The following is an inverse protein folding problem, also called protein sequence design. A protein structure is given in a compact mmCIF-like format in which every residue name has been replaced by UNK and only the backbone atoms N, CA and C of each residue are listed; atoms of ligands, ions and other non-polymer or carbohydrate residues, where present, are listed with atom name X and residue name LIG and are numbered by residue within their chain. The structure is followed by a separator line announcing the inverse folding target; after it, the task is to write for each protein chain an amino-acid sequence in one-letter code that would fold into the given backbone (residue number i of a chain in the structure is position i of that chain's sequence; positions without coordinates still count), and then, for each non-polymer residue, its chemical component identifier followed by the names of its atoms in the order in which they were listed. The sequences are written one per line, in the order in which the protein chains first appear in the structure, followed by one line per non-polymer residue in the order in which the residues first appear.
data_IF_502212288505
#
_entry.id   IF_502212288505
#
_cell.length_a   1.000
_cell.length_b   1.000
_cell.length_c   1.000
_cell.angle_alpha   90.00
_cell.angle_beta   90.00
_cell.angle_gamma   90.00
#
_symmetry.space_group_name_H-M   'P 1'
#
loop_
_entity.id
_entity.type
_entity.pdbx_description
1 polymer ?
#
# COMPACT_ATOMS: atom_id res chain seq x y z
N UNK A 1 -0.22 22.90 7.46
CA UNK A 1 -1.13 22.39 8.20
C UNK A 1 -2.38 21.43 7.33
N UNK A 2 -3.60 22.93 7.18
CA UNK A 2 -4.36 22.90 6.41
C UNK A 2 -4.62 22.55 4.83
N UNK A 3 -2.97 22.77 3.89
CA UNK A 3 -3.30 22.33 2.73
C UNK A 3 -2.96 21.05 2.32
N UNK A 4 -2.03 19.97 3.32
CA UNK A 4 -2.03 18.38 2.88
C UNK A 4 -3.54 18.12 3.28
N UNK A 5 -4.33 18.96 4.39
CA UNK A 5 -5.26 17.85 4.12
C UNK A 5 -6.21 18.09 2.90
N UNK A 6 -7.13 19.39 2.53
CA UNK A 6 -7.65 19.49 1.29
C UNK A 6 -6.63 18.66 -0.40
N UNK A 7 -5.50 18.47 -0.20
CA UNK A 7 -4.80 17.66 -1.27
C UNK A 7 -5.08 16.27 -1.06
N UNK A 8 -5.48 15.87 0.18
CA UNK A 8 -5.43 14.52 0.30
C UNK A 8 -7.21 14.51 0.32
N UNK A 9 -7.84 15.06 0.32
CA UNK A 9 -9.30 14.57 0.20
C UNK A 9 -9.29 14.66 -1.22
N UNK A 10 -9.07 15.90 -1.57
CA UNK A 10 -8.82 15.68 -3.36
C UNK A 10 -8.44 14.52 -4.15
N UNK A 11 -7.49 14.16 -3.64
CA UNK A 11 -6.54 13.16 -4.30
C UNK A 11 -7.42 11.69 -3.96
N UNK A 12 -7.85 11.67 -2.58
CA UNK A 12 -8.98 10.32 -2.42
C UNK A 12 -10.39 10.37 -3.26
N UNK A 13 -11.08 11.70 -3.62
CA UNK A 13 -11.62 11.92 -4.41
C UNK A 13 -11.56 11.51 -6.38
N UNK A 14 -10.48 11.99 -6.42
CA UNK A 14 -10.01 11.65 -7.68
C UNK A 14 -9.74 9.94 -7.69
N UNK A 15 -8.98 9.49 -6.32
CA UNK A 15 -8.97 7.46 -7.02
C UNK A 15 -10.07 7.06 -6.80
N UNK A 16 -10.86 6.96 -5.95
CA UNK A 16 -12.66 6.52 -5.28
C UNK A 16 -13.23 6.88 -5.29
N UNK A 17 -13.42 8.59 -5.93
CA UNK A 17 -14.57 9.13 -5.89
C UNK A 17 -15.73 8.67 -6.99
N UNK A 18 -16.95 9.02 -6.87
CA UNK A 18 -17.87 8.79 -8.00
C UNK A 18 -17.59 10.30 -8.82
N UNK A 19 -17.96 9.66 -10.50
CA UNK A 19 -18.21 10.25 -11.29
C UNK A 19 -18.57 12.36 -10.86
N UNK A 20 -19.39 12.24 -10.18
CA UNK A 20 -20.17 13.48 -9.79
C UNK A 20 -18.94 14.07 -8.71
N UNK A 21 -18.32 13.01 -7.19
CA UNK A 21 -17.80 14.28 -6.96
C UNK A 21 -16.53 14.43 -7.66
N UNK A 22 -16.17 13.76 -8.56
CA UNK A 22 -14.70 14.23 -9.54
C UNK A 22 -15.12 15.32 -10.25
N UNK A 23 -16.12 15.28 -10.82
CA UNK A 23 -16.55 16.84 -11.26
C UNK A 23 -17.08 17.82 -10.66
N UNK A 24 -17.17 18.00 -9.25
CA UNK A 24 -17.35 18.60 -8.39
C UNK A 24 -16.06 19.17 -8.02
N UNK A 25 -14.90 18.66 -7.54
CA UNK A 25 -13.09 18.91 -7.60
C UNK A 25 -13.02 19.63 -9.01
N UNK A 26 -13.69 19.57 -10.14
CA UNK A 26 -13.15 19.66 -11.74
C UNK A 26 -11.92 18.82 -12.39
N UNK A 27 -12.14 17.68 -11.91
CA UNK A 27 -11.25 16.56 -12.33
C UNK A 27 -11.92 15.20 -13.00
N UNK A 28 -13.38 15.59 -13.69
CA UNK A 28 -14.55 14.84 -14.15
C UNK A 28 -13.50 13.94 -15.58
N UNK A 29 -12.30 15.16 -16.40
CA UNK A 29 -11.85 14.21 -17.25
C UNK A 29 -10.98 13.20 -17.25
N UNK A 30 -10.28 13.23 -15.88
CA UNK A 30 -8.74 12.31 -15.87
C UNK A 30 -9.05 10.88 -15.83
N UNK A 31 -8.25 10.26 -16.49
CA UNK A 31 -8.49 8.76 -16.87
C UNK A 31 -7.95 8.12 -15.26
N UNK A 32 -8.49 6.95 -15.23
CA UNK A 32 -8.33 6.22 -13.79
C UNK A 32 -6.77 5.36 -14.06
N UNK A 33 -6.27 5.10 -14.73
CA UNK A 33 -5.09 4.57 -15.39
C UNK A 33 -4.00 5.83 -14.90
N UNK A 34 -4.74 7.03 -15.56
CA UNK A 34 -3.13 8.26 -14.79
C UNK A 34 -3.27 8.08 -13.41
N UNK A 35 -4.84 8.76 -13.04
CA UNK A 35 -4.51 8.94 -11.35
C UNK A 35 -3.95 7.50 -10.34
N UNK A 36 -4.07 6.58 -11.23
CA UNK A 36 -3.40 5.09 -10.25
C UNK A 36 -1.66 5.23 -10.60
N UNK A 37 -1.74 6.03 -11.61
CA UNK A 37 0.09 6.08 -12.05
C UNK A 37 0.27 7.29 -11.11
N UNK A 38 -0.23 8.58 -10.86
CA UNK A 38 0.27 9.37 -10.45
C UNK A 38 0.31 9.37 -8.31
N UNK A 39 -0.79 8.50 -8.32
CA UNK A 39 -1.25 8.60 -6.63
C UNK A 39 -1.17 7.55 -5.93
N UNK A 40 -0.87 6.29 -6.99
CA UNK A 40 -1.15 4.94 -6.05
C UNK A 40 0.65 4.45 -5.99
N UNK A 41 0.96 3.82 -5.23
CA UNK A 41 2.14 2.58 -5.30
C UNK A 41 2.03 1.50 -5.33
N UNK A 42 0.90 0.52 -5.48
CA UNK A 42 0.39 -0.52 -5.68
C UNK A 42 0.12 -0.47 -7.60
N UNK A 43 -0.09 -1.86 -8.15
CA UNK A 43 -0.03 -1.86 -9.83
C UNK A 43 -1.10 -2.75 -9.70
N UNK A 44 -1.79 -2.13 -11.06
CA UNK A 44 -3.02 -2.77 -11.82
C UNK A 44 -3.16 -3.46 -12.64
N UNK A 45 -4.37 -3.31 -13.57
CA UNK A 45 -4.37 -3.68 -14.46
C UNK A 45 -3.72 -2.81 -15.80
N UNK A 46 -4.03 -1.65 -15.31
CA UNK A 46 -3.74 -0.48 -16.50
C UNK A 46 -2.82 0.40 -16.17
N UNK A 47 -2.34 0.08 -14.41
CA UNK A 47 -1.05 0.36 -14.17
C UNK A 47 0.21 -0.57 -13.52
N UNK A 48 1.25 -0.93 -14.61
CA UNK A 48 1.68 -1.04 -13.61
C UNK A 48 3.52 -0.64 -13.76
N UNK A 49 4.65 -1.49 -12.71
CA UNK A 49 6.06 -1.04 -12.93
C UNK A 49 6.92 -1.98 -13.88
N UNK A 50 7.84 -1.09 -14.92
CA UNK A 50 8.52 -1.44 -15.74
C UNK A 50 10.15 -1.32 -15.51
N UNK A 51 11.12 -1.83 -15.78
CA UNK A 51 12.30 -1.51 -16.00
C UNK A 51 12.87 -1.00 -17.07
N UNK A 52 13.02 0.67 -16.65
CA UNK A 52 13.78 1.12 -17.89
C UNK A 52 14.61 2.39 -17.53
N UNK A 53 15.81 2.36 -18.91
CA UNK A 53 16.73 3.39 -18.42
C UNK A 53 17.70 3.18 -16.94
N UNK A 54 17.83 1.92 -16.72
CA UNK A 54 18.39 2.02 -15.61
C UNK A 54 17.61 2.12 -14.43
N UNK A 55 16.42 2.46 -14.88
CA UNK A 55 15.47 2.28 -13.01
C UNK A 55 14.50 1.89 -13.24
N UNK A 56 13.40 1.43 -12.05
CA UNK A 56 11.83 1.19 -12.58
C UNK A 56 11.12 2.48 -12.21
N UNK A 57 10.04 2.42 -13.38
CA UNK A 57 9.37 3.65 -13.67
C UNK A 57 7.59 2.85 -13.95
N UNK A 58 6.98 3.31 -13.08
CA UNK A 58 5.48 3.31 -13.57
C UNK A 58 5.00 3.77 -14.92
N UNK A 59 4.67 2.54 -15.57
CA UNK A 59 3.87 2.88 -17.05
C UNK A 59 2.56 2.45 -17.23
N UNK A 60 1.82 3.12 -17.83
CA UNK A 60 0.83 3.24 -18.54
C UNK A 60 0.55 1.59 -18.96
N UNK A 61 -0.83 0.90 -19.00
CA UNK A 61 -0.97 -0.60 -19.63
C UNK A 61 0.36 -1.56 -18.82
N UNK A 62 -0.40 -2.93 -19.56
CA UNK A 62 0.81 -3.66 -18.77
C UNK A 62 1.75 -4.43 -19.79
N UNK A 63 3.42 -3.86 -19.05
CA UNK A 63 4.47 -4.34 -19.54
C UNK A 63 4.89 -6.12 -19.72
N UNK A 64 5.21 -6.64 -20.83
CA UNK A 64 5.56 -8.05 -20.85
C UNK A 64 6.68 -8.24 -19.54
N UNK A 65 6.15 -8.99 -18.78
CA UNK A 65 7.30 -9.45 -17.36
C UNK A 65 6.92 -11.08 -17.52
N UNK A 66 8.10 -11.49 -16.79
CA UNK A 66 8.22 -12.80 -16.93
C UNK A 66 8.46 -13.34 -15.54
N UNK A 67 7.94 -14.00 -14.83
CA UNK A 67 8.24 -14.22 -13.57
C UNK A 67 8.91 -15.86 -13.36
N UNK A 68 10.12 -15.65 -12.72
CA UNK A 68 10.95 -17.13 -12.59
C UNK A 68 11.20 -17.52 -11.14
N UNK A 69 11.21 -18.49 -11.19
CA UNK A 69 11.57 -19.21 -9.87
C UNK A 69 12.63 -20.15 -9.58
N UNK A 70 13.78 -19.91 -9.33
CA UNK A 70 14.92 -21.40 -9.17
C UNK A 70 15.03 -21.72 -8.19
N UNK A 71 14.77 -23.13 -7.90
CA UNK A 71 14.49 -24.20 -6.93
C UNK A 71 15.85 -24.38 -7.06
N UNK A 72 16.78 -24.75 -5.86
CA UNK A 72 17.88 -25.15 -5.21
C UNK A 72 18.10 -26.68 -5.94
N UNK A 73 19.19 -27.65 -6.05
CA UNK A 73 19.05 -29.04 -6.18
C UNK A 73 18.75 -29.75 -4.90
N UNK A 74 19.05 -29.08 -3.70
CA UNK A 74 18.85 -29.91 -2.47
C UNK A 74 17.39 -29.95 -1.77
N UNK A 75 16.35 -28.88 -2.47
CA UNK A 75 14.96 -29.29 -2.75
C UNK A 75 13.99 -30.18 -3.38
N UNK A 76 14.60 -30.47 -4.25
CA UNK A 76 14.72 -31.41 -5.13
C UNK A 76 14.65 -33.08 -4.65
N UNK A 77 15.28 -33.24 -4.06
CA UNK A 77 15.95 -34.77 -3.04
C UNK A 77 15.47 -35.02 -1.76
N UNK A 78 13.98 -34.41 -1.34
CA UNK A 78 13.00 -34.80 -0.01
C UNK A 78 12.47 -35.67 -0.80
N UNK A 79 12.95 -36.95 -0.15
CA UNK A 79 12.35 -38.57 -0.17
C UNK A 79 10.91 -38.07 -0.60
N UNK A 80 10.04 -39.27 -0.87
CA UNK A 80 8.70 -39.40 -0.87
C UNK A 80 8.07 -38.02 -1.23
N UNK A 81 7.40 -37.93 -2.68
CA UNK A 81 6.53 -37.84 -3.71
C UNK A 81 6.55 -37.52 -5.07
N UNK A 82 6.30 -38.10 -5.96
CA UNK A 82 6.33 -38.22 -7.31
C UNK A 82 5.84 -36.98 -8.08
N UNK A 83 5.28 -35.60 -7.37
CA UNK A 83 4.85 -34.68 -8.21
C UNK A 83 5.73 -33.80 -8.68
N UNK A 84 6.88 -33.73 -8.63
CA UNK A 84 8.25 -32.84 -9.25
C UNK A 84 8.74 -33.30 -9.46
N UNK A 85 8.76 -33.93 -10.86
CA UNK A 85 9.87 -34.47 -11.65
C UNK A 85 11.52 -34.01 -11.41
N UNK A 86 11.86 -34.69 -11.05
CA UNK A 86 13.55 -34.46 -10.30
C UNK A 86 14.07 -33.00 -11.60
N UNK A 87 13.89 -32.57 -11.76
CA UNK A 87 14.99 -31.56 -12.50
C UNK A 87 15.00 -30.29 -11.75
N UNK A 88 16.27 -30.00 -12.01
CA UNK A 88 16.60 -28.54 -11.58
C UNK A 88 15.43 -27.41 -12.19
N UNK A 89 14.80 -27.26 -11.47
CA UNK A 89 13.54 -26.59 -11.98
C UNK A 89 13.75 -25.18 -11.81
N UNK A 90 14.03 -24.32 -13.22
CA UNK A 90 13.72 -23.10 -13.29
C UNK A 90 12.10 -22.99 -13.60
N UNK A 91 10.91 -22.85 -12.77
CA UNK A 91 9.72 -22.98 -12.73
C UNK A 91 9.21 -21.34 -13.34
N UNK A 92 8.34 -21.26 -13.83
CA UNK A 92 7.31 -19.96 -13.88
C UNK A 92 6.81 -19.86 -12.73
N UNK A 93 6.64 -18.61 -11.73
CA UNK A 93 6.52 -18.33 -10.40
C UNK A 93 5.20 -18.84 -10.25
N UNK A 94 4.30 -18.45 -11.31
CA UNK A 94 2.81 -18.81 -10.93
C UNK A 94 2.23 -20.15 -11.06
N UNK A 95 3.10 -20.78 -11.73
CA UNK A 95 2.99 -22.20 -12.20
C UNK A 95 3.57 -23.13 -10.69
N UNK A 96 4.86 -22.74 -10.24
CA UNK A 96 4.84 -23.20 -8.45
C UNK A 96 3.82 -22.93 -8.16
N UNK A 97 3.33 -21.70 -7.69
CA UNK A 97 2.19 -21.23 -6.61
C UNK A 97 0.44 -22.74 -7.01
N UNK A 98 0.31 -22.23 -8.27
CA UNK A 98 -1.14 -23.29 -8.41
C UNK A 98 -0.37 -25.12 -8.24
N UNK A 99 0.58 -24.81 -8.68
CA UNK A 99 1.04 -26.66 -8.06
C UNK A 99 1.34 -27.16 -6.62
N UNK A 100 2.02 -25.72 -5.97
CA UNK A 100 1.70 -25.81 -4.71
C UNK A 100 0.45 -25.76 -4.04
N UNK A 101 -0.60 -25.16 -4.22
CA UNK A 101 -1.93 -25.03 -4.11
C UNK A 101 -2.55 -26.25 -4.32
N UNK A 102 -2.20 -26.67 -5.47
CA UNK A 102 -3.31 -28.07 -6.04
C UNK A 102 -2.79 -29.55 -5.33
N UNK A 103 -1.65 -29.33 -5.10
CA UNK A 103 -0.66 -29.89 -4.19
C UNK A 103 -1.25 -31.13 -2.42
N UNK A 104 -1.56 -29.71 -2.58
CA UNK A 104 -2.04 -29.54 -0.54
C UNK A 104 -0.42 -29.39 0.18
N UNK A 105 0.49 -29.27 -0.80
CA UNK A 105 2.07 -29.47 0.03
C UNK A 105 2.43 -28.32 0.34
N UNK A 106 2.57 -28.20 1.93
CA UNK A 106 3.28 -26.87 2.47
C UNK A 106 4.68 -26.79 1.62
N UNK A 107 5.05 -25.80 0.65
CA UNK A 107 6.12 -25.12 0.74
C UNK A 107 7.13 -24.99 1.51
N UNK A 108 8.37 -25.60 1.62
CA UNK A 108 8.93 -25.75 3.34
C UNK A 108 9.25 -24.20 3.17
N UNK A 109 9.66 -23.17 1.97
CA UNK A 109 10.62 -22.23 2.46
C UNK A 109 9.14 -20.78 2.56
N UNK A 110 8.21 -21.40 1.58
CA UNK A 110 7.04 -20.13 1.43
C UNK A 110 6.01 -20.34 2.09
N UNK A 111 5.65 -19.27 3.40
CA UNK A 111 4.01 -18.92 3.59
C UNK A 111 3.51 -17.84 2.78
N UNK A 112 2.82 -18.33 2.09
CA UNK A 112 2.08 -17.71 0.99
C UNK A 112 1.07 -17.17 2.23
N UNK A 113 0.99 -16.43 2.16
CA UNK A 113 -0.32 -16.01 2.91
C UNK A 113 -1.93 -16.30 2.51
N UNK A 114 -3.15 -16.45 3.17
CA UNK A 114 -4.54 -16.99 2.78
C UNK A 114 -4.41 -16.85 1.09
N UNK A 115 -4.73 -18.50 0.46
CA UNK A 115 -3.68 -18.59 -1.07
C UNK A 115 -5.52 -18.63 -1.17
N UNK A 116 -6.32 -18.33 -0.56
CA UNK A 116 -8.11 -17.69 -1.49
C UNK A 116 -7.97 -16.64 -2.43
N UNK A 117 -7.19 -16.17 -2.18
CA UNK A 117 -7.45 -14.15 -3.28
C UNK A 117 -6.23 -14.55 -3.97
N UNK A 118 -5.27 -15.36 -4.44
CA UNK A 118 -4.35 -15.36 -5.40
C UNK A 118 -4.88 -15.61 -6.83
N UNK A 119 -5.82 -16.23 -7.03
CA UNK A 119 -6.34 -16.61 -8.17
C UNK A 119 -6.59 -15.57 -9.06
N UNK A 120 -7.13 -14.61 -9.27
CA UNK A 120 -7.44 -13.26 -9.65
C UNK A 120 -6.11 -12.37 -9.85
N UNK A 121 -5.37 -12.34 -8.65
CA UNK A 121 -4.41 -11.35 -8.17
C UNK A 121 -3.03 -11.63 -9.44
N UNK A 122 -2.47 -12.86 -9.69
CA UNK A 122 -1.25 -13.39 -10.47
C UNK A 122 -2.02 -12.75 -11.57
N UNK A 123 -2.53 -12.29 -12.24
CA UNK A 123 -2.82 -11.66 -13.27
C UNK A 123 -2.17 -10.07 -13.31
N UNK A 124 -1.94 -9.02 -12.24
CA UNK A 124 -1.17 -7.69 -12.22
C UNK A 124 0.36 -8.33 -11.84
N UNK A 125 1.17 -7.64 -12.60
CA UNK A 125 2.81 -7.57 -12.72
C UNK A 125 2.65 -6.91 -11.34
N UNK A 126 4.30 -7.59 -10.28
CA UNK A 126 4.13 -6.76 -9.33
C UNK A 126 4.61 -5.95 -9.14
N UNK A 127 5.15 -5.23 -7.89
CA UNK A 127 5.53 -3.90 -7.59
C UNK A 127 6.76 -4.29 -7.77
N UNK A 128 7.58 -4.07 -8.69
CA UNK A 128 8.90 -3.81 -8.65
C UNK A 128 10.26 -3.11 -7.21
N UNK A 129 9.74 -1.80 -7.54
CA UNK A 129 9.99 -0.97 -6.44
C UNK A 129 9.60 -1.44 -5.20
N UNK A 130 8.92 -2.06 -4.79
CA UNK A 130 8.61 -2.57 -2.99
C UNK A 130 9.59 -3.98 -3.15
N UNK A 131 9.75 -4.42 -3.90
CA UNK A 131 10.42 -5.30 -3.98
C UNK A 131 12.63 -5.36 -4.37
N UNK A 132 12.54 -4.63 -4.96
CA UNK A 132 14.01 -4.16 -5.36
C UNK A 132 14.87 -3.13 -4.79
N UNK A 133 13.78 -2.09 -4.44
CA UNK A 133 14.12 -0.28 -4.26
C UNK A 133 13.69 -0.33 -3.04
N UNK A 134 12.86 -0.18 -2.19
CA UNK A 134 12.81 0.07 -1.27
C UNK A 134 13.06 -0.34 -0.06
N UNK A 135 14.05 -0.17 0.70
CA UNK A 135 14.15 -0.71 2.30
C UNK A 135 13.02 -0.50 2.75
N UNK A 136 12.50 -1.24 3.48
CA UNK A 136 11.22 -1.26 4.62
C UNK A 136 11.66 -0.62 5.84
N UNK A 137 10.86 0.89 6.47
CA UNK A 137 11.26 0.90 7.68
C UNK A 137 10.29 0.02 8.17
N UNK A 138 10.95 0.02 9.69
CA UNK A 138 10.30 -0.97 10.80
C UNK A 138 8.96 -0.25 10.67
N UNK A 139 7.84 -0.79 11.32
CA UNK A 139 6.09 -0.84 11.30
C UNK A 139 6.42 -0.06 12.89
N UNK A 140 6.57 0.09 13.72
CA UNK A 140 6.69 0.64 14.67
C UNK A 140 7.41 2.36 14.51
N UNK A 141 8.08 2.34 13.72
CA UNK A 141 8.63 4.47 13.34
C UNK A 141 7.84 4.71 12.83
N UNK A 142 6.21 4.39 12.11
CA UNK A 142 5.26 5.05 11.62
C UNK A 142 4.04 4.88 13.08
N UNK A 143 4.31 3.96 13.59
CA UNK A 143 3.29 4.07 14.65
C UNK A 143 3.80 4.71 15.75
N UNK A 144 5.23 4.91 16.43
CA UNK A 144 5.49 6.01 16.91
C UNK A 144 5.14 7.17 16.60
N UNK A 145 5.77 7.69 15.04
CA UNK A 145 5.37 9.37 14.24
C UNK A 145 3.53 9.13 14.69
N UNK A 146 2.83 8.87 14.16
CA UNK A 146 1.36 8.83 14.35
C UNK A 146 0.68 9.30 15.85
N UNK A 147 1.63 8.01 16.56
CA UNK A 147 1.19 8.53 17.97
C UNK A 147 1.79 10.33 18.86
N UNK A 148 3.22 10.30 18.12
CA UNK A 148 3.23 11.85 18.50
C UNK A 148 2.06 12.79 17.88
N UNK A 149 2.32 12.69 16.37
CA UNK A 149 0.92 13.48 16.02
C UNK A 149 -0.69 13.64 16.40
N UNK A 150 -0.76 12.74 17.09
CA UNK A 150 -1.82 12.00 17.56
C UNK A 150 -2.57 13.22 19.22
N UNK A 151 -0.87 12.60 20.11
CA UNK A 151 -0.50 13.54 21.32
C UNK A 151 -0.55 14.81 21.01
N UNK A 152 0.27 15.21 19.64
CA UNK A 152 0.22 16.91 19.82
C UNK A 152 -1.14 17.71 19.58
N UNK A 153 -1.75 16.74 18.64
CA UNK A 153 -3.15 16.97 18.32
C UNK A 153 -4.15 17.57 19.22
N UNK A 154 -4.36 16.45 20.17
CA UNK A 154 -4.90 15.98 21.63
C UNK A 154 -4.74 17.39 22.55
N UNK A 155 -3.36 17.64 22.61
CA UNK A 155 -2.72 18.22 23.74
C UNK A 155 -3.49 19.66 22.96
N UNK A 156 -2.94 20.45 21.97
CA UNK A 156 -3.71 21.89 21.50
C UNK A 156 -5.53 21.98 21.73
N UNK A 157 -6.35 20.60 21.60
CA UNK A 157 -7.09 20.91 22.25
C UNK A 157 -8.01 20.88 23.47
N UNK A 158 -6.37 20.13 24.77
CA UNK A 158 -7.49 20.42 25.80
C UNK A 158 -6.64 21.86 25.93
N UNK A 159 -5.55 22.49 25.56
CA UNK A 159 -4.78 23.77 25.79
C UNK A 159 -6.30 24.85 25.28
N UNK A 160 -6.69 24.38 24.56
CA UNK A 160 -8.11 25.29 23.94
C UNK A 160 -9.17 25.35 25.09
N UNK A 161 -9.58 24.08 25.42
CA UNK A 161 -10.64 23.98 26.63
C UNK A 161 -9.81 24.71 27.75
N UNK A 162 -8.93 24.38 28.39
CA UNK A 162 -8.37 24.80 29.62
C UNK A 162 -8.51 26.28 29.79
N UNK A 163 -7.39 26.41 28.63
CA UNK A 163 -7.70 28.39 28.55
C UNK A 163 -8.84 28.74 28.53
N UNK A 164 -10.03 28.58 28.12
CA UNK A 164 -11.01 28.98 28.16
C UNK A 164 -11.57 29.27 29.21
N UNK A 165 -12.11 27.98 29.45
CA UNK A 165 -13.11 27.64 30.61
C UNK A 165 -12.61 26.97 31.96
N UNK A 166 -10.94 26.95 32.45
CA UNK A 166 -10.60 27.07 33.37
C UNK A 166 -10.12 27.95 33.69
N UNK A 167 -8.95 28.48 32.94
CA UNK A 167 -8.22 29.64 33.06
C UNK A 167 -8.44 30.87 32.56
N UNK A 168 -10.13 31.26 31.74
CA UNK A 168 -10.75 32.22 31.62
C UNK A 168 -9.60 33.56 30.46
N UNK A 169 -8.79 32.81 29.90
CA UNK A 169 -8.40 33.41 29.32
C UNK A 169 -8.60 34.39 27.82
N UNK A 170 -9.62 35.50 27.91
CA UNK A 170 -10.27 36.43 27.15
C UNK A 170 -9.57 37.52 27.28
N UNK A 171 -9.09 37.42 25.46
CA UNK A 171 -8.84 38.32 24.99
C UNK A 171 -9.34 39.51 24.59
N UNK A 172 -10.66 39.65 24.83
CA UNK A 172 -11.17 41.10 24.96
C UNK A 172 -12.37 40.84 26.11
N UNK A 173 -12.23 42.11 26.70
CA UNK A 173 -13.58 42.50 27.90
C UNK A 173 -14.87 42.37 27.65
N UNK A 174 -15.25 42.00 26.45
CA UNK A 174 -16.64 42.13 26.04
C UNK A 174 -17.56 41.54 25.78
N UNK A 175 -18.36 40.66 25.92
CA UNK A 175 -19.41 39.79 25.82
C UNK A 175 -18.84 38.84 26.10
N UNK A 176 -19.41 38.14 26.95
CA UNK A 176 -19.91 36.43 27.38
C UNK A 176 -20.59 35.19 26.75
N UNK A 177 -20.74 36.12 25.22
CA UNK A 177 -21.34 35.23 24.08
C UNK A 177 -20.11 34.59 22.95
N UNK A 178 -19.09 35.76 23.35
CA UNK A 178 -17.95 34.69 22.80
C UNK A 178 -17.00 33.69 22.66
N UNK A 179 -17.58 33.56 24.51
CA UNK A 179 -16.33 32.81 25.46
C UNK A 179 -16.67 31.47 25.20
N UNK A 180 -17.85 31.02 24.96
CA UNK A 180 -17.95 29.65 24.69
C UNK A 180 -18.04 29.35 22.83
N UNK A 181 -18.34 29.86 22.74
CA UNK A 181 -18.62 29.72 20.55
C UNK A 181 -17.34 29.33 19.89
N UNK A 182 -16.43 30.40 20.09
CA UNK A 182 -14.99 30.02 19.71
C UNK A 182 -14.32 28.58 20.07
N UNK A 183 -13.82 28.47 21.71
CA UNK A 183 -13.42 27.21 21.66
C UNK A 183 -14.17 25.71 21.05
N UNK A 184 -15.62 26.02 21.59
CA UNK A 184 -16.71 25.20 20.61
C UNK A 184 -16.44 24.38 19.17
N UNK A 185 -16.64 25.90 18.42
CA UNK A 185 -16.31 25.27 16.74
C UNK A 185 -15.01 25.30 16.77
N UNK A 186 -14.15 25.98 17.24
CA UNK A 186 -12.27 25.20 17.66
C UNK A 186 -12.35 23.64 17.10
N UNK A 187 -12.83 23.06 18.53
CA UNK A 187 -12.73 21.61 18.94
C UNK A 187 -13.83 21.10 17.48
N UNK A 188 -14.66 21.50 17.76
CA UNK A 188 -15.66 20.85 16.63
C UNK A 188 -15.19 20.90 15.30
N UNK A 189 -14.59 21.61 14.60
CA UNK A 189 -14.16 21.58 13.38
C UNK A 189 -12.91 21.21 13.50
N UNK A 190 -11.76 20.44 14.54
CA UNK A 190 -10.89 19.82 14.54
C UNK A 190 -11.06 18.31 14.53
N UNK A 191 -12.17 17.69 15.25
CA UNK A 191 -12.59 16.87 15.45
C UNK A 191 -13.12 16.04 14.12
N UNK A 192 -13.70 17.40 13.64
CA UNK A 192 -14.49 16.65 11.90
C UNK A 192 -13.13 16.68 11.20
N UNK A 193 -12.16 17.41 10.99
CA UNK A 193 -11.21 17.30 10.63
C UNK A 193 -10.24 16.10 10.54
N UNK A 194 -10.38 15.65 11.87
CA UNK A 194 -9.35 14.66 12.14
C UNK A 194 -10.20 13.06 11.30
N UNK A 195 -11.31 13.16 11.63
CA UNK A 195 -12.98 12.51 11.28
C UNK A 195 -12.62 12.46 9.68
N UNK A 196 -12.41 13.30 9.04
CA UNK A 196 -12.43 13.13 8.12
C UNK A 196 -11.32 12.41 6.73
N UNK A 197 -10.05 12.56 7.95
CA UNK A 197 -8.66 12.43 7.34
C UNK A 197 -8.81 10.46 7.58
N UNK A 198 -9.16 10.40 8.75
CA UNK A 198 -9.42 9.28 9.07
C UNK A 198 -10.03 8.01 8.00
N UNK A 199 -11.61 8.90 7.51
CA UNK A 199 -12.57 8.45 6.14
C UNK A 199 -11.74 8.04 5.05
N UNK A 200 -10.76 9.42 4.55
CA UNK A 200 -9.88 9.06 3.73
C UNK A 200 -9.03 7.85 3.83
N UNK A 201 -8.49 7.52 4.69
CA UNK A 201 -7.18 6.70 4.92
C UNK A 201 -8.28 5.05 4.83
N UNK A 202 -9.28 5.10 5.20
CA UNK A 202 -10.10 3.56 5.64
C UNK A 202 -10.48 3.80 4.14
N UNK A 203 -11.32 4.68 3.31
CA UNK A 203 -11.30 4.32 1.42
C UNK A 203 -10.07 3.89 0.94
N UNK A 204 -8.98 4.42 1.28
CA UNK A 204 -7.92 4.17 0.15
C UNK A 204 -7.49 2.53 0.74
N UNK A 205 -7.52 2.17 2.25
CA UNK A 205 -6.85 0.92 2.58
C UNK A 205 -7.73 0.21 2.50
N UNK A 206 -9.23 0.65 2.01
CA UNK A 206 -9.94 -0.57 1.28
C UNK A 206 -10.04 -0.78 0.07
N UNK A 207 -10.03 0.14 -0.87
CA UNK A 207 -9.61 0.16 -2.95
C UNK A 207 -8.41 -0.72 -3.02
N UNK A 208 -6.65 -0.97 -2.13
CA UNK A 208 -5.94 -1.71 -2.07
C UNK A 208 -5.99 -2.83 -1.67
N UNK A 209 -5.44 -4.02 -2.04
CA UNK A 209 -5.21 -5.50 -1.48
C UNK A 209 -3.73 -5.35 -1.58
N UNK A 210 -3.41 -5.68 -0.39
CA UNK A 210 -1.69 -6.23 -0.21
C UNK A 210 -1.73 -7.47 -0.08
N UNK A 211 -1.23 -7.67 -0.77
CA UNK A 211 -0.42 -9.54 -0.92
C UNK A 211 1.07 -9.58 -0.77
N UNK A 212 1.20 -10.25 0.47
CA UNK A 212 2.89 -10.30 0.49
C UNK A 212 3.21 -12.03 0.63
N UNK A 213 4.10 -12.28 0.13
CA UNK A 213 4.55 -13.49 0.00
C UNK A 213 5.70 -13.66 0.97
N UNK A 214 5.86 -13.87 1.85
CA UNK A 214 6.81 -13.82 2.39
C UNK A 214 7.99 -15.50 2.85
N UNK A 215 8.95 -15.30 2.23
CA UNK A 215 9.76 -16.42 2.87
C UNK A 215 9.97 -16.95 4.22
N UNK A 216 9.66 -18.02 4.74
CA UNK A 216 10.07 -18.28 6.10
C UNK A 216 11.39 -19.65 6.31
N UNK A 217 12.29 -18.46 5.83
CA UNK A 217 13.50 -19.91 6.06
C UNK A 217 13.89 -20.10 7.57
N UNK A 218 13.96 -21.04 8.06
CA UNK A 218 14.04 -22.08 9.45
C UNK A 218 15.97 -22.11 9.89
N UNK A 219 16.40 -22.44 8.56
CA UNK A 219 17.73 -22.71 8.88
C UNK A 219 19.15 -22.54 7.71
N UNK A 220 19.73 -21.72 8.56
CA UNK A 220 21.21 -20.55 8.27
C UNK A 220 22.28 -21.31 6.94
N UNK A 221 21.72 -22.67 7.22
CA UNK A 221 22.46 -23.52 5.91
C UNK A 221 21.73 -23.83 5.01
N UNK A 222 20.23 -23.87 4.37
CA UNK A 222 19.89 -24.39 3.92
C UNK A 222 19.68 -23.18 2.22
N UNK A 223 19.87 -24.09 1.25
CA UNK A 223 19.74 -23.56 -0.27
C UNK A 223 18.67 -22.98 -0.14
N UNK A 224 18.78 -21.17 -1.02
CA UNK A 224 17.56 -20.31 -1.15
C UNK A 224 17.30 -20.03 -2.60
N UNK A 225 15.54 -20.51 -2.67
CA UNK A 225 15.01 -19.86 -3.79
C UNK A 225 15.36 -18.41 -4.19
N UNK A 226 15.50 -18.35 -6.03
CA UNK A 226 15.65 -17.28 -6.36
C UNK A 226 14.32 -16.81 -7.08
N UNK A 227 13.95 -15.40 -6.97
CA UNK A 227 12.99 -14.94 -7.68
C UNK A 227 14.19 -14.00 -9.14
N UNK A 228 13.88 -14.22 -10.44
CA UNK A 228 14.10 -13.49 -11.28
C UNK A 228 12.71 -13.06 -11.99
N UNK A 229 13.19 -11.76 -12.36
CA UNK A 229 12.07 -11.15 -13.56
C UNK A 229 13.23 -10.53 -14.50
N UNK A 230 12.28 -10.96 -15.45
CA UNK A 230 13.12 -11.35 -16.78
C UNK A 230 12.05 -10.05 -17.60
N UNK A 231 11.95 -8.36 -18.29
CA UNK A 231 11.76 -8.14 -19.26
C UNK A 231 12.12 -8.34 -20.58
N UNK A 232 11.29 -8.42 -21.50
CA UNK A 232 11.99 -7.69 -22.79
C UNK A 232 12.34 -6.85 -23.04
N UNK A 233 13.06 -6.38 -23.79
CA UNK A 233 13.42 -5.36 -24.05
C UNK A 233 12.30 -4.93 -25.68
N UNK A 234 11.83 -3.53 -25.15
CA UNK A 234 10.61 -3.74 -25.87
C UNK A 234 11.16 -3.41 -27.33
N UNK A 235 11.46 -3.68 -28.86
CA UNK A 235 12.25 -3.35 -29.99
C UNK A 235 11.37 -2.10 -30.29
N UNK A 236 12.48 -0.63 -30.27
CA UNK A 236 12.04 0.55 -30.91
C UNK A 236 11.65 0.01 -32.39
N UNK A 237 10.57 -0.35 -32.65
CA UNK A 237 10.15 0.05 -34.24
C UNK A 237 10.22 1.53 -34.72
#
# INVERSE_FOLDING_TARGET
MKAHIITTIVSTIRLCGPASLRAFIGRSQEGNSAIEAELCTSTSRDVCEGFNNGGITRVLGRPKMLELIRTPKEYLSSKDNDAFDRKVGLYIFRDFINTARDSGAAVPEWRLGQFEQLAPISQNPPNLSLNVGITQYLPWVFCLVALVGFILQADVLVAAGIGVWMLGWNLNDSTATSTNYAPTIFITGTVLMCGGMCTCISIIGQATTEVRCRRTTYDLGSAKTSIIWLQPRLARN
#
